data_IF_720144380594
#
_entry.id   IF_720144380594
#
_cell.length_a   1.000
_cell.length_b   1.000
_cell.length_c   1.000
_cell.angle_alpha   90.00
_cell.angle_beta   90.00
_cell.angle_gamma   90.00
#
_symmetry.space_group_name_H-M   'P 1'
#
loop_
_entity.id
_entity.type
_entity.pdbx_description
1 polymer ?
#
# COMPACT_ATOMS: atom_id res chain seq x y z
N UNK A 1 4.06 -24.97 -7.12
CA UNK A 1 3.62 -25.42 -5.77
C UNK A 1 4.80 -25.32 -4.87
N UNK A 2 3.80 -25.11 -3.60
CA UNK A 2 5.50 -25.28 -2.41
C UNK A 2 4.96 -25.82 -1.33
N UNK A 3 5.28 -26.87 -0.66
CA UNK A 3 5.57 -26.97 0.48
C UNK A 3 6.12 -26.45 1.47
N UNK A 4 5.60 -25.62 2.70
CA UNK A 4 6.58 -25.25 3.38
C UNK A 4 6.23 -26.47 4.66
N UNK A 5 7.03 -26.70 5.70
CA UNK A 5 6.98 -27.57 6.85
C UNK A 5 7.70 -27.33 8.20
N UNK A 6 6.64 -27.31 9.17
CA UNK A 6 7.09 -27.12 10.18
C UNK A 6 7.13 -25.60 10.67
N UNK A 7 6.63 -24.80 9.99
CA UNK A 7 6.37 -23.41 10.46
C UNK A 7 5.73 -22.55 11.39
N UNK A 8 6.51 -21.71 12.13
CA UNK A 8 5.57 -21.34 13.06
C UNK A 8 4.57 -20.12 12.66
N UNK A 9 3.13 -20.18 12.46
CA UNK A 9 2.24 -19.57 11.98
C UNK A 9 1.36 -18.74 12.81
N UNK A 10 1.41 -16.95 12.61
CA UNK A 10 0.33 -15.89 12.49
C UNK A 10 -0.45 -15.72 11.22
N UNK A 11 -1.70 -16.10 12.25
CA UNK A 11 -2.55 -15.60 10.88
C UNK A 11 -3.86 -14.95 11.46
N UNK A 12 -4.31 -13.89 12.66
CA UNK A 12 -3.26 -13.25 13.01
C UNK A 12 -2.63 -13.87 14.05
N UNK A 13 -3.54 -14.46 14.68
CA UNK A 13 -3.42 -15.61 15.86
C UNK A 13 -1.93 -16.50 15.61
N UNK A 14 -1.43 -16.67 16.67
CA UNK A 14 -0.61 -17.55 16.92
C UNK A 14 -1.57 -19.05 16.95
N UNK A 15 -0.53 -19.73 15.43
CA UNK A 15 -1.35 -21.08 15.34
C UNK A 15 -0.13 -22.38 15.77
N UNK A 16 0.90 -22.20 15.97
CA UNK A 16 1.86 -23.20 16.62
C UNK A 16 2.33 -23.51 15.01
N UNK A 17 3.42 -24.35 15.49
CA UNK A 17 3.74 -25.24 14.09
C UNK A 17 2.94 -25.27 12.98
N UNK A 18 2.86 -25.43 11.97
CA UNK A 18 2.28 -25.91 10.67
C UNK A 18 2.62 -26.44 9.50
N UNK A 19 2.38 -27.09 8.78
CA UNK A 19 2.31 -27.53 6.99
C UNK A 19 1.72 -26.45 6.80
N UNK A 20 2.40 -25.81 5.21
CA UNK A 20 1.81 -24.89 4.67
C UNK A 20 1.78 -24.81 2.86
N UNK A 21 0.91 -25.40 2.57
CA UNK A 21 1.26 -25.90 1.20
C UNK A 21 0.33 -24.56 0.15
N UNK A 22 1.15 -24.12 -0.36
CA UNK A 22 0.81 -22.91 -1.67
C UNK A 22 1.15 -23.47 -3.05
N UNK A 23 -0.16 -22.92 -3.89
CA UNK A 23 -0.12 -23.54 -5.45
C UNK A 23 -0.02 -21.61 -6.14
N UNK A 24 0.63 -21.39 -6.70
CA UNK A 24 0.89 -20.23 -7.81
C UNK A 24 0.96 -19.35 -6.50
N UNK A 25 -0.31 -18.31 -6.18
CA UNK A 25 0.10 -16.94 -4.86
C UNK A 25 -1.01 -17.64 -4.28
N UNK A 26 -1.58 -18.69 -4.00
CA UNK A 26 -3.01 -19.03 -3.10
C UNK A 26 -2.29 -20.24 -2.03
N UNK A 27 -2.53 -19.91 -0.71
CA UNK A 27 -2.24 -20.65 0.31
C UNK A 27 -3.33 -21.81 -0.10
N UNK A 28 -3.49 -23.06 -0.19
CA UNK A 28 -4.40 -23.93 0.21
C UNK A 28 -4.92 -24.97 0.70
N UNK A 29 -3.80 -25.20 1.72
CA UNK A 29 -3.82 -26.04 2.93
C UNK A 29 -2.66 -24.98 4.07
N UNK A 30 -3.23 -25.21 5.63
CA UNK A 30 -2.63 -25.05 6.72
C UNK A 30 -3.22 -26.82 7.52
N UNK A 31 -2.18 -26.87 7.69
CA UNK A 31 -2.18 -28.49 8.59
C UNK A 31 -1.26 -28.41 9.58
N UNK A 32 -1.33 -29.35 10.43
CA UNK A 32 -0.60 -30.00 11.37
C UNK A 32 1.04 -30.13 11.20
N UNK A 33 1.78 -29.57 11.86
CA UNK A 33 3.16 -30.06 11.37
C UNK A 33 3.47 -31.29 11.06
N UNK A 34 4.19 -31.38 10.27
CA UNK A 34 4.50 -32.93 9.68
C UNK A 34 3.41 -33.96 9.10
N UNK A 35 1.96 -33.28 8.95
CA UNK A 35 0.82 -34.15 8.18
C UNK A 35 1.04 -34.27 7.12
N UNK A 36 1.98 -33.22 6.14
CA UNK A 36 1.66 -33.20 4.81
C UNK A 36 3.24 -33.41 4.27
N UNK A 37 3.42 -34.82 3.44
CA UNK A 37 4.79 -35.26 2.72
C UNK A 37 4.70 -35.09 1.20
N UNK A 38 6.10 -35.27 0.72
CA UNK A 38 5.68 -34.54 -0.77
C UNK A 38 5.74 -36.04 -1.56
N UNK A 39 5.35 -36.94 -1.14
CA UNK A 39 4.91 -37.68 -1.59
C UNK A 39 3.35 -37.48 -2.80
N UNK A 40 3.42 -38.52 -3.86
CA UNK A 40 2.21 -38.52 -4.79
C UNK A 40 1.99 -37.26 -5.36
N UNK A 41 0.63 -36.73 -5.34
CA UNK A 41 0.52 -34.91 -6.19
C UNK A 41 1.28 -34.15 -5.51
N UNK A 42 1.98 -34.36 -4.31
CA UNK A 42 3.37 -33.29 -3.83
C UNK A 42 4.46 -33.49 -4.44
N UNK A 43 4.80 -34.64 -5.04
CA UNK A 43 6.25 -34.90 -5.18
C UNK A 43 7.22 -33.90 -6.58
N UNK A 44 6.04 -32.83 -6.94
CA UNK A 44 6.50 -31.57 -7.91
C UNK A 44 6.35 -30.33 -6.81
N UNK A 45 6.57 -30.85 -5.59
CA UNK A 45 6.43 -29.07 -4.72
C UNK A 45 8.03 -28.74 -4.08
N UNK A 46 7.90 -27.81 -4.53
CA UNK A 46 9.35 -27.00 -3.96
C UNK A 46 9.03 -27.57 -2.48
N UNK A 47 10.41 -27.75 -1.67
CA UNK A 47 9.77 -28.34 -0.01
C UNK A 47 11.19 -26.98 0.40
N UNK A 48 10.20 -26.56 1.25
CA UNK A 48 10.92 -25.41 2.21
C UNK A 48 10.76 -26.08 3.77
N UNK A 49 12.07 -26.08 4.31
CA UNK A 49 11.87 -26.38 5.79
C UNK A 49 11.75 -24.78 6.73
N UNK A 50 10.62 -24.86 7.20
CA UNK A 50 10.07 -23.58 8.30
C UNK A 50 10.91 -23.68 9.59
N UNK A 51 11.34 -24.81 9.94
CA UNK A 51 12.01 -25.21 11.05
C UNK A 51 12.97 -23.57 11.82
N UNK A 52 12.28 -23.23 12.70
CA UNK A 52 12.79 -21.84 13.66
C UNK A 52 12.21 -20.76 12.63
N UNK A 53 11.54 -20.82 11.69
CA UNK A 53 11.32 -19.59 11.24
C UNK A 53 9.72 -19.77 11.28
N UNK A 54 9.53 -17.84 11.18
CA UNK A 54 8.27 -17.45 11.30
C UNK A 54 7.32 -17.59 10.10
N UNK A 55 6.17 -17.95 10.13
CA UNK A 55 5.22 -17.46 8.81
C UNK A 55 4.22 -16.37 9.41
N UNK A 56 3.72 -15.05 8.96
CA UNK A 56 3.31 -14.26 9.03
C UNK A 56 2.29 -13.51 7.96
N UNK A 57 1.31 -13.05 7.93
CA UNK A 57 0.37 -12.16 6.53
C UNK A 57 1.64 -10.73 6.54
N UNK A 58 1.95 -10.63 5.29
CA UNK A 58 2.76 -9.73 4.90
C UNK A 58 2.83 -8.14 5.28
N UNK A 59 3.32 -7.10 5.76
CA UNK A 59 3.43 -6.15 5.99
C UNK A 59 2.46 -5.56 5.04
N UNK A 60 1.66 -4.46 5.51
CA UNK A 60 0.93 -3.09 4.78
C UNK A 60 1.74 -1.78 5.29
N UNK A 61 2.12 -1.34 4.22
CA UNK A 61 2.56 0.52 4.71
C UNK A 61 1.41 1.28 3.84
N UNK A 62 1.03 1.59 4.76
CA UNK A 62 -0.37 2.79 4.24
C UNK A 62 -0.01 3.71 3.21
N UNK A 63 0.93 4.33 3.67
CA UNK A 63 1.93 5.39 3.54
C UNK A 63 3.34 5.34 3.04
N UNK A 64 3.32 5.47 1.51
CA UNK A 64 4.55 5.11 0.55
C UNK A 64 4.98 6.28 -0.37
N UNK A 65 5.85 6.82 -0.23
CA UNK A 65 6.24 8.03 -1.53
C UNK A 65 6.91 6.77 -2.35
N UNK A 66 5.98 6.15 -3.32
CA UNK A 66 6.53 5.33 -3.96
C UNK A 66 7.27 5.93 -5.62
N UNK A 67 6.85 7.07 -5.81
CA UNK A 67 7.81 7.98 -6.54
C UNK A 67 8.95 8.67 -5.80
N UNK A 68 9.36 8.34 -4.70
CA UNK A 68 10.37 9.27 -3.92
C UNK A 68 9.53 10.44 -3.26
N UNK A 69 10.46 10.80 -3.06
CA UNK A 69 10.01 11.89 -1.86
C UNK A 69 11.16 13.10 -1.79
N UNK A 70 11.33 13.95 -0.58
CA UNK A 70 12.28 15.18 -0.82
C UNK A 70 11.76 16.05 -1.64
N UNK A 71 12.88 16.68 -2.18
CA UNK A 71 12.43 18.35 -3.33
C UNK A 71 12.59 19.43 -2.44
N UNK A 72 12.56 19.39 -1.47
CA UNK A 72 12.38 20.64 -0.10
C UNK A 72 13.97 21.34 -0.55
N UNK A 73 14.47 22.45 -0.24
CA UNK A 73 16.34 22.24 -0.41
C UNK A 73 16.44 22.39 -1.69
N UNK A 74 15.74 22.35 -3.27
CA UNK A 74 15.99 22.35 -4.61
C UNK A 74 15.94 21.24 -5.15
N UNK A 75 16.17 21.04 -6.10
CA UNK A 75 15.89 19.36 -7.35
C UNK A 75 16.70 18.28 -7.22
N UNK A 76 18.10 19.08 -6.38
CA UNK A 76 19.29 18.21 -6.44
C UNK A 76 18.57 17.50 -5.01
N UNK A 77 17.49 17.64 -3.92
CA UNK A 77 17.63 16.81 -3.31
C UNK A 77 16.30 16.01 -3.07
N UNK A 78 16.45 14.92 -4.01
CA UNK A 78 15.08 14.57 -4.48
C UNK A 78 15.68 12.75 -3.91
N UNK A 79 14.54 12.07 -3.22
CA UNK A 79 14.83 10.65 -3.18
C UNK A 79 14.50 9.63 -4.93
N UNK A 80 15.29 8.44 -4.73
CA UNK A 80 14.66 7.46 -6.02
C UNK A 80 13.25 7.06 -6.00
N UNK A 81 12.25 6.54 -6.68
CA UNK A 81 11.72 5.37 -7.07
C UNK A 81 11.49 4.85 -6.02
N UNK A 82 10.84 4.10 -4.85
CA UNK A 82 10.23 2.94 -4.21
C UNK A 82 11.15 1.70 -5.64
N UNK A 83 11.65 0.78 -4.94
CA UNK A 83 11.78 -0.84 -6.12
C UNK A 83 10.90 -1.89 -5.22
N UNK A 84 10.56 -2.46 -6.35
CA UNK A 84 9.28 -4.09 -5.39
C UNK A 84 10.40 -4.59 -4.88
N UNK A 85 11.92 -4.50 -4.86
CA UNK A 85 12.76 -5.31 -4.18
C UNK A 85 12.97 -4.53 -2.95
N UNK A 86 13.35 -3.36 -2.98
CA UNK A 86 13.35 -2.47 -2.03
C UNK A 86 12.27 -2.42 -0.80
N UNK A 87 11.08 -2.96 -1.07
CA UNK A 87 10.00 -3.18 -0.39
C UNK A 87 10.41 -4.12 -0.04
N UNK A 88 10.07 -5.09 -0.65
CA UNK A 88 9.91 -7.29 -0.33
C UNK A 88 10.89 -7.55 0.39
N UNK A 89 12.22 -6.85 0.58
CA UNK A 89 13.32 -6.95 1.72
C UNK A 89 12.74 -7.08 3.00
N UNK A 90 12.13 -6.11 3.36
CA UNK A 90 11.50 -6.03 4.72
C UNK A 90 9.94 -6.24 5.04
N UNK A 91 9.81 -7.27 4.14
CA UNK A 91 8.60 -8.27 4.26
C UNK A 91 7.07 -7.01 4.18
N UNK A 92 7.22 -5.93 3.25
CA UNK A 92 6.25 -5.39 2.74
C UNK A 92 5.43 -5.83 1.87
N UNK A 93 4.46 -6.16 1.43
CA UNK A 93 3.97 -6.74 0.52
C UNK A 93 2.47 -5.72 0.01
N UNK A 94 2.15 -5.29 0.37
CA UNK A 94 0.98 -4.19 0.14
C UNK A 94 1.52 -2.84 0.50
N UNK A 95 0.80 -1.46 -0.82
CA UNK A 95 1.55 -0.45 -0.06
C UNK A 95 0.90 0.57 -0.79
N UNK A 96 0.06 1.66 -0.08
CA UNK A 96 -0.54 2.49 -0.86
C UNK A 96 0.29 3.94 -0.86
N UNK A 97 0.69 4.39 -2.23
CA UNK A 97 0.68 5.36 -2.55
C UNK A 97 0.65 6.68 -2.31
N UNK A 98 1.26 7.71 -1.80
CA UNK A 98 1.13 8.99 -1.95
C UNK A 98 1.96 9.93 -2.50
N UNK A 99 1.42 11.41 -3.39
CA UNK A 99 2.36 12.61 -3.26
C UNK A 99 2.87 13.48 -1.82
N UNK A 100 3.87 13.41 -1.65
CA UNK A 100 4.17 14.52 -0.35
C UNK A 100 4.10 15.71 -0.95
N UNK A 101 4.81 16.92 -0.87
CA UNK A 101 4.81 18.45 -0.77
C UNK A 101 4.97 18.87 -2.43
N UNK A 102 5.58 18.24 -3.24
CA UNK A 102 5.96 18.20 -4.68
C UNK A 102 5.01 17.27 -5.51
N UNK A 103 3.83 18.14 -5.43
CA UNK A 103 2.60 17.78 -6.34
C UNK A 103 3.00 17.91 -8.01
N UNK A 104 3.56 18.76 -8.19
CA UNK A 104 3.58 19.02 -9.81
C UNK A 104 4.85 18.07 -10.21
N UNK A 105 6.18 18.46 -9.86
CA UNK A 105 7.13 17.21 -10.39
C UNK A 105 7.12 15.85 -10.41
N UNK A 106 6.27 15.52 -9.51
CA UNK A 106 5.40 14.36 -9.22
C UNK A 106 4.22 14.20 -9.16
N UNK A 107 3.60 13.56 -10.17
CA UNK A 107 2.04 14.30 -10.49
C UNK A 107 1.19 12.87 -10.13
N UNK A 108 -0.44 12.64 -10.46
CA UNK A 108 -1.31 12.03 -10.25
C UNK A 108 -1.03 10.87 -11.31
N UNK A 109 -0.38 11.11 -12.45
CA UNK A 109 -0.69 9.88 -14.18
C UNK A 109 0.97 9.28 -13.65
N UNK A 110 2.04 9.57 -12.92
CA UNK A 110 2.97 8.90 -12.65
C UNK A 110 2.95 8.08 -11.73
N UNK A 111 1.77 8.93 -10.82
CA UNK A 111 1.65 7.86 -9.14
C UNK A 111 1.14 6.65 -9.63
N UNK A 112 0.07 7.15 -10.29
CA UNK A 112 -1.54 5.60 -11.31
C UNK A 112 -0.05 4.72 -11.73
N UNK A 113 0.90 5.49 -12.63
CA UNK A 113 1.23 4.66 -13.55
C UNK A 113 2.33 3.47 -12.54
N UNK A 114 2.81 4.06 -11.42
CA UNK A 114 4.03 3.69 -10.72
C UNK A 114 3.35 2.36 -10.22
N UNK A 115 1.84 2.94 -9.40
CA UNK A 115 0.78 1.69 -8.67
C UNK A 115 0.60 0.42 -8.98
N UNK A 116 0.19 1.05 -11.14
CA UNK A 116 0.11 -0.15 -11.73
C UNK A 116 1.15 -1.17 -12.28
N UNK A 117 2.24 -0.55 -12.27
CA UNK A 117 3.86 -1.40 -12.45
C UNK A 117 4.05 -2.04 -11.04
N UNK A 118 4.03 -1.74 -9.90
CA UNK A 118 4.08 -2.74 -8.87
C UNK A 118 2.94 -3.57 -8.50
N UNK A 119 1.63 -3.38 -9.04
CA UNK A 119 0.97 -4.54 -9.10
C UNK A 119 1.21 -5.82 -10.30
N UNK A 120 1.40 -4.84 -11.62
CA UNK A 120 2.32 -5.94 -12.79
C UNK A 120 3.72 -7.14 -12.23
N UNK A 121 4.33 -6.15 -10.99
CA UNK A 121 5.47 -7.07 -10.56
C UNK A 121 5.04 -8.29 -9.42
N UNK A 122 3.27 -8.18 -9.05
CA UNK A 122 3.29 -9.30 -8.11
C UNK A 122 2.86 -8.72 -6.57
N UNK A 123 2.93 -7.14 -6.42
CA UNK A 123 2.79 -6.30 -5.18
C UNK A 123 0.93 -5.83 -5.22
N UNK A 124 0.51 -6.10 -4.08
CA UNK A 124 -0.46 -5.29 -4.04
C UNK A 124 -0.15 -3.71 -3.89
N UNK A 125 -0.75 -3.17 -4.85
CA UNK A 125 -0.32 -1.67 -4.69
C UNK A 125 -1.70 -0.85 -5.01
N UNK A 126 -1.68 0.03 -4.02
CA UNK A 126 -2.93 1.70 -3.85
C UNK A 126 -1.73 2.47 -3.79
N UNK A 127 -3.20 3.19 -4.18
CA UNK A 127 -2.57 4.94 -3.70
C UNK A 127 -3.69 6.14 -3.81
N UNK A 128 -3.28 6.84 -3.16
CA UNK A 128 -4.25 8.22 -2.84
C UNK A 128 -4.17 9.08 -3.65
N UNK A 129 -5.15 9.48 -4.15
CA UNK A 129 -5.40 11.22 -4.88
C UNK A 129 -5.19 12.21 -4.22
N UNK A 130 -4.25 13.41 -5.09
CA UNK A 130 -4.12 14.12 -4.14
C UNK A 130 -2.61 14.90 -3.90
N UNK A 131 -2.04 15.56 -3.18
CA UNK A 131 -0.87 16.13 -2.59
C UNK A 131 -1.11 16.62 -1.47
N UNK A 132 -0.22 17.39 -0.59
CA UNK A 132 -0.14 18.22 0.44
C UNK A 132 -0.98 19.11 0.37
N UNK A 133 -1.32 19.51 -0.87
CA UNK A 133 -2.36 20.83 -0.65
C UNK A 133 -3.83 20.56 -1.03
N UNK A 134 -4.84 21.74 -0.72
CA UNK A 134 -6.10 22.16 -1.57
C UNK A 134 -6.06 23.10 -1.53
N UNK A 135 -6.66 23.06 -2.66
CA UNK A 135 -7.81 22.22 -3.79
C UNK A 135 -6.58 20.81 -3.66
N UNK A 136 -7.92 19.87 -3.78
CA UNK A 136 -6.77 18.35 -4.47
C UNK A 136 -6.33 18.48 -5.28
N UNK A 137 -5.16 17.87 -5.98
CA UNK A 137 -4.71 17.72 -7.29
C UNK A 137 -4.74 16.26 -7.69
N UNK A 138 -6.16 16.18 -8.35
CA UNK A 138 -6.95 14.81 -9.24
C UNK A 138 -6.52 14.32 -10.44
N UNK A 139 -6.54 13.24 -11.09
CA UNK A 139 -6.50 12.88 -12.09
C UNK A 139 -7.37 13.12 -12.73
N UNK A 140 -8.43 13.29 -13.11
CA UNK A 140 -10.02 13.23 -13.49
C UNK A 140 -10.58 14.43 -12.85
N UNK A 141 -10.04 15.70 -12.66
CA UNK A 141 -10.81 16.89 -12.09
C UNK A 141 -11.81 16.56 -10.89
N UNK A 142 -11.59 15.55 -10.42
CA UNK A 142 -12.83 15.05 -9.30
C UNK A 142 -12.09 14.60 -8.31
N UNK A 143 -12.41 14.21 -7.01
CA UNK A 143 -11.96 13.24 -5.83
C UNK A 143 -13.12 11.79 -6.28
N UNK A 144 -14.09 12.62 -6.23
CA UNK A 144 -15.18 11.31 -6.30
C UNK A 144 -14.90 10.40 -7.50
N UNK A 145 -14.60 10.79 -8.69
CA UNK A 145 -14.18 10.03 -10.01
C UNK A 145 -13.15 9.58 -10.12
N UNK A 146 -11.96 10.10 -9.14
CA UNK A 146 -10.83 9.46 -9.16
C UNK A 146 -11.24 8.08 -8.38
N UNK A 147 -11.56 8.05 -6.94
CA UNK A 147 -11.91 7.08 -6.25
C UNK A 147 -13.04 6.21 -6.81
N UNK A 148 -14.03 6.47 -7.50
CA UNK A 148 -15.14 5.61 -8.32
C UNK A 148 -13.96 5.09 -9.20
N UNK A 149 -13.25 5.46 -10.32
CA UNK A 149 -13.15 4.56 -11.54
C UNK A 149 -11.82 4.12 -11.69
N UNK A 150 -10.86 4.70 -10.77
CA UNK A 150 -9.30 4.03 -11.03
C UNK A 150 -9.01 3.07 -9.62
N UNK A 151 -9.46 1.85 -10.26
CA UNK A 151 -9.49 0.92 -9.11
C UNK A 151 -8.15 0.80 -8.04
N UNK A 152 -7.14 1.43 -8.25
CA UNK A 152 -5.82 1.27 -7.68
C UNK A 152 -6.33 2.77 -6.50
N UNK A 153 -6.84 3.93 -6.59
CA UNK A 153 -6.99 4.89 -5.89
C UNK A 153 -8.21 4.23 -4.91
N UNK A 154 -7.97 4.60 -3.77
CA UNK A 154 -8.90 4.37 -2.68
C UNK A 154 -9.24 5.22 -1.59
N UNK A 155 -8.70 6.45 -1.77
CA UNK A 155 -9.11 7.31 -1.12
C UNK A 155 -8.14 8.77 -1.62
N UNK A 156 -7.60 9.46 -0.90
CA UNK A 156 -7.36 11.15 -0.83
C UNK A 156 -5.96 11.25 0.28
N UNK A 157 -5.47 11.35 -0.24
CA UNK A 157 -3.76 12.20 0.25
C UNK A 157 -2.61 12.19 -0.09
N UNK A 158 -1.68 12.35 0.42
CA UNK A 158 -1.53 12.68 1.85
C UNK A 158 -1.75 14.24 1.77
N UNK A 159 -2.96 15.04 2.66
CA UNK A 159 -3.45 16.23 2.69
C UNK A 159 -2.74 16.99 4.25
N UNK A 160 -2.04 17.57 3.81
CA UNK A 160 -1.52 18.24 4.97
C UNK A 160 -2.26 19.65 5.43
N UNK A 161 -2.77 19.67 6.98
CA UNK A 161 -3.45 20.59 7.62
C UNK A 161 -2.28 22.02 8.29
N UNK A 162 -1.65 21.29 9.22
CA UNK A 162 -1.20 22.38 10.02
C UNK A 162 0.62 22.33 9.60
N UNK A 163 0.96 21.60 8.60
CA UNK A 163 2.17 21.99 8.26
C UNK A 163 2.70 23.21 7.41
N UNK A 164 3.75 23.67 7.77
CA UNK A 164 4.47 24.78 6.65
C UNK A 164 4.46 24.73 5.25
N UNK A 165 4.71 23.59 5.00
CA UNK A 165 4.27 23.32 3.43
C UNK A 165 2.79 23.04 3.12
N UNK A 166 1.82 23.38 3.85
CA UNK A 166 0.53 23.10 4.04
C UNK A 166 -0.19 24.08 2.84
N UNK A 167 -1.49 24.23 2.50
CA UNK A 167 -1.97 25.21 2.20
C UNK A 167 -2.80 26.10 2.98
N UNK A 168 -2.87 25.47 4.14
CA UNK A 168 -3.63 26.29 5.49
C UNK A 168 -4.66 25.99 5.36
N UNK A 169 -5.42 24.91 4.78
CA UNK A 169 -6.86 24.49 4.77
C UNK A 169 -8.47 25.38 5.64
N UNK A 170 -8.79 25.83 5.26
CA UNK A 170 -10.09 25.72 6.56
C UNK A 170 -10.61 24.41 6.73
N UNK A 171 -11.23 24.27 8.02
CA UNK A 171 -11.88 23.15 8.60
C UNK A 171 -13.04 22.93 7.30
N UNK A 172 -13.75 24.29 6.85
CA UNK A 172 -15.05 23.62 5.80
C UNK A 172 -14.22 23.15 4.50
N UNK A 173 -12.94 23.78 4.31
CA UNK A 173 -11.96 23.35 2.83
C UNK A 173 -11.80 21.71 3.25
N UNK A 174 -11.40 21.29 4.06
CA UNK A 174 -11.22 19.80 4.60
C UNK A 174 -12.32 18.90 4.72
N UNK A 175 -13.22 19.39 5.53
CA UNK A 175 -14.38 18.34 5.85
C UNK A 175 -14.99 18.82 4.03
N UNK A 176 -14.84 19.34 2.89
CA UNK A 176 -15.32 18.90 1.86
C UNK A 176 -14.42 17.90 1.03
N UNK A 177 -13.24 17.78 1.44
CA UNK A 177 -12.27 16.71 0.67
C UNK A 177 -12.42 15.62 1.55
N UNK A 178 -12.68 15.19 2.63
CA UNK A 178 -13.59 14.22 3.45
C UNK A 178 -14.96 13.29 3.24
N UNK A 179 -15.61 14.64 2.55
CA UNK A 179 -16.90 14.24 1.94
C UNK A 179 -16.97 13.60 0.75
N UNK A 180 -15.95 14.61 -0.40
CA UNK A 180 -16.06 13.64 -1.49
C UNK A 180 -15.51 12.68 -1.30
N UNK A 181 -14.68 12.26 -0.72
CA UNK A 181 -13.33 10.95 -0.27
C UNK A 181 -14.57 10.00 -0.23
N UNK A 182 -15.30 10.11 0.74
CA UNK A 182 -16.41 9.39 1.75
C UNK A 182 -17.17 8.79 0.21
N UNK A 183 -17.56 9.84 -0.27
CA UNK A 183 -18.53 9.78 -1.06
C UNK A 183 -18.07 8.77 -2.28
N UNK A 184 -16.90 8.88 -3.04
CA UNK A 184 -16.35 7.70 -3.67
C UNK A 184 -16.04 6.80 -3.33
N UNK A 185 -16.34 6.40 -2.11
CA UNK A 185 -15.55 5.05 -1.33
C UNK A 185 -17.03 4.44 -1.22
N UNK A 186 -17.81 5.04 -0.78
CA UNK A 186 -19.56 4.26 -0.75
C UNK A 186 -19.95 3.79 -2.40
N UNK A 187 -19.95 4.90 -3.17
CA UNK A 187 -20.19 4.45 -4.59
C UNK A 187 -19.20 3.64 -5.01
N UNK A 188 -17.92 3.47 -4.84
CA UNK A 188 -17.35 2.46 -5.57
C UNK A 188 -17.15 1.14 -4.69
N UNK A 189 -17.39 0.65 -3.28
CA UNK A 189 -17.50 -0.14 -2.18
C UNK A 189 -16.27 -0.14 -2.39
N UNK A 190 -14.77 1.17 -1.84
CA UNK A 190 -13.33 1.25 -1.41
C UNK A 190 -13.77 1.93 -0.13
N UNK A 191 -12.23 1.61 -0.04
CA UNK A 191 -12.54 2.51 2.07
C UNK A 191 -13.14 3.72 1.68
N UNK A 192 -12.45 4.93 0.57
CA UNK A 192 -12.64 6.19 1.10
C UNK A 192 -12.47 7.35 2.40
N UNK A 193 -11.22 7.03 2.46
CA UNK A 193 -10.32 7.58 3.84
C UNK A 193 -9.75 8.48 3.39
N UNK A 194 -9.32 9.66 4.02
CA UNK A 194 -8.54 10.43 4.14
C UNK A 194 -7.05 10.56 4.74
N UNK A 195 -5.95 10.69 4.57
CA UNK A 195 -4.85 10.16 5.46
C UNK A 195 -4.10 11.75 4.73
N UNK A 196 -4.18 12.30 6.28
CA UNK A 196 -3.48 13.30 6.60
C UNK A 196 -2.33 13.43 7.19
N UNK A 197 -1.56 14.72 6.52
CA UNK A 197 -0.33 14.79 7.58
C UNK A 197 -0.74 16.28 8.51
N UNK A 198 -0.46 15.78 10.16
CA UNK A 198 -1.18 17.08 10.65
C UNK A 198 0.03 18.27 10.58
N UNK A 199 1.40 17.32 10.60
CA UNK A 199 2.11 19.11 10.46
C UNK A 199 2.79 19.51 12.02
N UNK A 200 3.68 20.66 11.50
CA UNK A 200 4.16 21.44 13.08
C UNK A 200 3.83 22.22 13.49
N UNK A 201 3.20 23.18 12.64
CA UNK A 201 2.53 24.28 12.92
C UNK A 201 1.36 24.50 14.25
N UNK A 202 1.87 25.53 15.06
CA UNK A 202 1.02 25.92 15.90
C UNK A 202 -0.31 26.51 15.23
N UNK A 203 -1.25 25.92 16.01
CA UNK A 203 -2.69 26.70 15.49
C UNK A 203 -3.44 27.33 16.60
#
# INVERSE_FOLDING_TARGET
MKLIQSIDVYAPQHLGKKDVLTINEKIVKIAEAGSMSADGFLSDAELIDGEGLLLTPGFIDSHVHVLGGGGEGGFANRTPEATMEGLTKFGVTTVVGCLGTDGIGRDMCALVAKTKGLNEQGMSAYCYTGSYQIPVRTLTDSIVKDVMMIQEIIGTGEIAISDHRSSQPTFEEFARVVADTRLGGVLSGKAGIVNVHLGDSPR
#
